data_IF_983666875805
#
_entry.id   IF_983666875805
#
_cell.length_a   1.000
_cell.length_b   1.000
_cell.length_c   1.000
_cell.angle_alpha   90.00
_cell.angle_beta   90.00
_cell.angle_gamma   90.00
#
_symmetry.space_group_name_H-M   'P 1'
#
loop_
_entity.id
_entity.type
_entity.pdbx_description
1 polymer ?
#
# COMPACT_ATOMS: atom_id res chain seq x y z
N UNK A 1 28.48 7.48 1.76
CA UNK A 1 28.40 8.76 1.37
C UNK A 1 27.37 9.26 2.13
N UNK A 2 26.92 10.00 3.07
CA UNK A 2 25.35 10.68 3.23
C UNK A 2 25.06 11.63 1.75
N UNK A 3 23.59 10.82 1.13
CA UNK A 3 23.23 11.88 0.31
C UNK A 3 22.48 12.56 1.79
N UNK A 4 22.41 14.23 0.84
CA UNK A 4 21.90 14.92 1.54
C UNK A 4 20.29 15.25 1.70
N UNK A 5 19.86 15.32 2.91
CA UNK A 5 18.19 15.23 3.06
C UNK A 5 17.29 15.93 2.10
N UNK A 6 18.40 17.14 1.19
CA UNK A 6 17.19 17.71 0.43
C UNK A 6 16.93 17.14 -0.75
N UNK A 7 18.53 16.44 -1.39
CA UNK A 7 18.32 15.20 -2.26
C UNK A 7 17.06 14.09 -2.59
N UNK A 8 17.08 13.80 -1.08
CA UNK A 8 16.13 12.41 -0.88
C UNK A 8 14.76 13.15 -1.18
N UNK A 9 14.39 14.03 -0.77
CA UNK A 9 13.42 15.12 -0.67
C UNK A 9 12.55 15.05 -2.01
N UNK A 10 13.61 15.69 -3.03
CA UNK A 10 13.71 15.41 -4.06
C UNK A 10 12.55 13.76 -5.00
N UNK A 11 13.90 13.37 -4.59
CA UNK A 11 13.60 12.05 -4.52
C UNK A 11 11.50 11.15 -4.74
N UNK A 12 10.87 12.01 -3.55
CA UNK A 12 9.80 11.83 -3.19
C UNK A 12 9.02 12.61 -4.01
N UNK A 13 9.54 14.32 -4.24
CA UNK A 13 8.62 14.89 -5.51
C UNK A 13 8.53 14.40 -7.08
N UNK A 14 9.63 13.50 -7.07
CA UNK A 14 10.33 13.17 -8.73
C UNK A 14 9.49 11.69 -8.47
N UNK A 15 8.93 10.90 -7.38
CA UNK A 15 7.77 9.76 -7.35
C UNK A 15 6.41 10.42 -7.65
N UNK A 16 5.60 10.94 -6.84
CA UNK A 16 4.76 12.18 -7.20
C UNK A 16 4.27 12.05 -8.52
N UNK A 17 5.69 13.00 -9.40
CA UNK A 17 5.65 13.63 -10.99
C UNK A 17 5.18 12.32 -12.08
N UNK A 18 5.75 11.04 -11.23
CA UNK A 18 5.23 9.57 -11.78
C UNK A 18 3.62 9.87 -12.13
N UNK A 19 3.19 9.84 -13.46
CA UNK A 19 1.91 9.69 -13.02
C UNK A 19 1.24 8.30 -13.57
N UNK A 20 1.51 7.53 -12.56
CA UNK A 20 1.34 5.91 -12.92
C UNK A 20 -0.12 5.61 -13.05
N UNK A 21 -1.24 6.19 -12.91
CA UNK A 21 -2.48 5.90 -13.18
C UNK A 21 -2.59 6.43 -15.11
N UNK A 22 -1.92 6.69 -15.74
CA UNK A 22 -1.62 7.51 -16.89
C UNK A 22 -0.85 6.55 -18.01
N UNK A 23 -0.44 5.49 -17.00
CA UNK A 23 0.38 4.98 -17.78
C UNK A 23 -0.07 3.70 -17.93
N UNK A 24 -1.26 3.03 -17.07
CA UNK A 24 -2.21 2.13 -16.49
C UNK A 24 -2.81 0.88 -17.97
N UNK A 25 -2.98 1.98 -19.39
CA UNK A 25 -3.44 1.83 -20.92
C UNK A 25 -1.90 1.07 -21.21
N UNK A 26 -0.66 1.11 -20.84
CA UNK A 26 0.05 0.27 -21.19
C UNK A 26 1.00 -0.30 -19.82
N UNK A 27 0.79 -1.41 -19.64
CA UNK A 27 0.76 -2.60 -18.48
C UNK A 27 2.20 -2.63 -18.09
N UNK A 28 3.20 -3.60 -19.14
CA UNK A 28 5.10 -3.28 -19.22
C UNK A 28 5.32 -2.08 -18.73
N UNK A 29 4.41 -0.92 -19.50
CA UNK A 29 5.39 0.52 -18.81
C UNK A 29 5.22 0.66 -17.26
N UNK A 30 3.37 0.76 -16.97
CA UNK A 30 3.09 1.01 -16.17
C UNK A 30 4.10 -0.10 -14.67
N UNK A 31 3.99 -1.17 -15.25
CA UNK A 31 4.98 -2.15 -13.92
C UNK A 31 6.40 -1.57 -13.99
N UNK A 32 6.79 -0.93 -15.18
CA UNK A 32 8.60 -0.78 -15.32
C UNK A 32 8.54 0.81 -14.16
N UNK A 33 7.08 1.63 -14.30
CA UNK A 33 7.69 2.83 -13.58
C UNK A 33 6.97 2.37 -12.08
N UNK A 34 6.31 1.57 -11.96
CA UNK A 34 5.51 1.12 -10.70
C UNK A 34 6.51 0.81 -10.48
N UNK A 35 7.42 0.04 -10.61
CA UNK A 35 8.67 -0.87 -9.52
C UNK A 35 9.76 0.23 -9.42
N UNK A 36 10.29 1.19 -10.21
CA UNK A 36 11.03 2.38 -10.11
C UNK A 36 10.56 2.99 -8.87
N UNK A 37 9.88 3.32 -8.85
CA UNK A 37 9.09 4.46 -7.37
C UNK A 37 9.19 3.71 -6.17
N UNK A 38 8.60 2.18 -6.80
CA UNK A 38 8.47 1.33 -5.10
C UNK A 38 9.68 1.04 -4.52
N UNK A 39 10.99 0.95 -5.81
CA UNK A 39 11.62 0.76 -5.30
C UNK A 39 12.66 1.88 -4.60
N UNK A 40 12.37 2.78 -5.27
CA UNK A 40 13.28 4.42 -4.39
C UNK A 40 12.44 4.86 -2.89
N UNK A 41 11.56 4.14 -3.06
CA UNK A 41 10.89 4.61 -1.20
C UNK A 41 10.93 3.40 -0.48
N UNK A 42 10.94 2.01 -1.40
CA UNK A 42 11.25 1.06 0.14
C UNK A 42 12.69 0.92 0.21
N UNK A 43 14.04 1.83 -0.64
CA UNK A 43 15.11 1.32 -0.38
C UNK A 43 15.61 2.81 0.72
N UNK A 44 14.81 4.28 0.13
CA UNK A 44 14.59 4.96 1.73
C UNK A 44 14.28 4.54 2.76
N UNK A 45 13.28 4.04 3.18
CA UNK A 45 12.69 3.35 4.00
C UNK A 45 14.10 2.59 4.72
N UNK A 46 14.49 1.47 4.15
CA UNK A 46 15.54 0.76 4.81
C UNK A 46 16.84 1.24 4.87
N UNK A 47 17.34 2.34 4.07
CA UNK A 47 19.00 2.41 4.00
C UNK A 47 18.75 4.00 4.58
N UNK A 48 17.72 4.85 4.72
CA UNK A 48 17.35 6.18 5.19
C UNK A 48 16.13 6.61 5.67
N UNK A 49 15.98 5.51 7.17
CA UNK A 49 14.46 5.87 7.70
C UNK A 49 14.52 6.58 8.46
N UNK A 50 15.30 7.65 8.99
CA UNK A 50 14.83 8.90 9.47
C UNK A 50 14.48 9.80 8.60
N UNK A 51 14.71 10.30 7.22
CA UNK A 51 14.58 10.66 6.16
C UNK A 51 13.12 10.37 5.90
N UNK A 52 12.74 9.25 5.95
CA UNK A 52 11.62 8.82 5.44
C UNK A 52 10.62 8.87 6.57
N UNK A 53 10.92 9.15 7.92
CA UNK A 53 10.00 9.27 8.64
C UNK A 53 9.77 10.86 8.93
N UNK A 54 10.80 11.74 8.74
CA UNK A 54 11.21 13.15 9.33
C UNK A 54 9.75 13.83 7.32
N UNK A 55 9.92 12.83 6.58
CA UNK A 55 8.56 13.15 5.62
C UNK A 55 7.60 12.06 5.60
N UNK A 56 7.04 11.65 6.15
CA UNK A 56 6.30 10.59 6.49
C UNK A 56 5.01 10.84 5.90
N UNK A 57 4.44 12.06 5.89
CA UNK A 57 3.29 12.67 5.23
C UNK A 57 3.59 12.20 3.75
N UNK A 58 4.53 12.65 3.14
CA UNK A 58 5.41 12.70 1.32
C UNK A 58 5.23 11.13 1.26
N UNK A 59 6.02 10.97 2.29
CA UNK A 59 6.26 9.37 2.17
C UNK A 59 5.04 8.65 1.71
N UNK A 60 3.67 8.74 2.78
CA UNK A 60 2.88 7.86 3.16
C UNK A 60 2.03 7.92 1.47
N UNK A 61 2.27 9.42 1.31
CA UNK A 61 1.42 10.04 0.21
C UNK A 61 1.68 9.23 -1.21
N UNK A 62 2.97 9.21 -1.70
CA UNK A 62 3.66 8.27 -2.46
C UNK A 62 2.67 6.44 -2.78
N UNK A 63 3.40 5.94 -1.25
CA UNK A 63 2.96 4.57 -0.98
C UNK A 63 1.02 4.25 -0.91
N UNK A 64 0.25 5.74 -0.92
CA UNK A 64 -1.51 5.75 -1.57
C UNK A 64 -1.44 5.51 -2.95
N UNK A 65 -0.49 6.32 -3.52
CA UNK A 65 -0.14 6.50 -4.96
C UNK A 65 0.05 4.90 -5.86
N UNK A 66 0.45 4.20 -5.32
CA UNK A 66 1.30 2.87 -5.58
C UNK A 66 -0.07 1.98 -5.41
N UNK A 67 -0.66 1.65 -4.08
CA UNK A 67 -1.67 1.48 -3.66
C UNK A 67 -2.48 1.41 -4.35
N UNK A 68 -3.66 2.69 -4.99
CA UNK A 68 -4.18 3.20 -5.80
C UNK A 68 -4.31 2.53 -7.09
N UNK A 69 -3.04 2.78 -7.57
CA UNK A 69 -2.86 2.31 -8.73
C UNK A 69 -2.50 1.33 -9.42
N UNK A 70 -2.19 0.66 -8.46
CA UNK A 70 -1.99 -1.23 -8.45
C UNK A 70 -3.53 -1.83 -8.64
N UNK A 71 -4.47 -0.96 -7.53
CA UNK A 71 -5.93 -2.47 -7.35
C UNK A 71 -6.59 -2.30 -8.84
N UNK A 72 -6.81 -1.00 -9.38
CA UNK A 72 -7.22 -1.97 -10.60
C UNK A 72 -6.80 -2.20 -11.70
N UNK A 73 -5.26 -1.98 -12.12
CA UNK A 73 -4.35 -3.35 -12.63
C UNK A 73 -4.74 -4.33 -11.65
N UNK A 74 -4.35 -5.20 -10.48
CA UNK A 74 -4.81 -6.24 -9.97
C UNK A 74 -6.14 -6.99 -10.23
N UNK A 75 -7.15 -6.35 -10.71
CA UNK A 75 -8.63 -6.54 -10.79
C UNK A 75 -8.14 -8.23 -11.45
N UNK A 76 -9.03 -9.16 -10.98
CA UNK A 76 -9.29 -10.12 -11.71
C UNK A 76 -9.88 -10.53 -13.20
N UNK A 77 -10.36 -9.36 -13.76
CA UNK A 77 -10.60 -9.34 -14.96
C UNK A 77 -9.68 -9.00 -15.76
N UNK A 78 -8.74 -8.06 -15.39
CA UNK A 78 -7.64 -7.56 -16.06
C UNK A 78 -6.40 -8.64 -15.72
N UNK A 79 -6.33 -9.03 -15.20
CA UNK A 79 -4.94 -10.05 -14.82
C UNK A 79 -5.46 -11.45 -15.73
N UNK A 80 -6.28 -11.84 -15.77
CA UNK A 80 -7.04 -12.99 -16.12
C UNK A 80 -6.56 -12.90 -17.74
N UNK A 81 -6.91 -11.42 -18.65
CA UNK A 81 -6.56 -11.27 -19.83
C UNK A 81 -5.52 -11.44 -20.45
N UNK A 82 -4.49 -11.04 -19.40
CA UNK A 82 -3.05 -10.97 -19.71
C UNK A 82 -2.81 -12.28 -19.77
N UNK A 83 -1.03 -12.03 -20.28
CA UNK A 83 -0.07 -13.53 -20.62
C UNK A 83 -0.02 -13.70 -18.82
N UNK A 84 0.87 -14.94 -18.83
CA UNK A 84 1.23 -15.07 -17.74
C UNK A 84 2.49 -14.69 -17.11
N UNK A 85 3.52 -13.67 -18.08
CA UNK A 85 4.47 -12.97 -17.48
C UNK A 85 4.29 -11.83 -16.94
N UNK A 86 3.38 -10.91 -17.20
CA UNK A 86 2.63 -9.87 -17.16
C UNK A 86 1.93 -10.30 -15.64
N UNK A 87 0.76 -11.29 -15.46
CA UNK A 87 0.45 -11.52 -14.48
C UNK A 87 1.24 -11.79 -13.37
N UNK A 88 2.19 -12.39 -13.58
CA UNK A 88 3.67 -12.66 -12.60
C UNK A 88 4.19 -11.38 -11.97
N UNK A 89 4.28 -10.54 -13.23
CA UNK A 89 4.85 -9.14 -12.11
C UNK A 89 3.90 -8.36 -11.76
N UNK A 90 2.70 -8.64 -11.97
CA UNK A 90 1.12 -7.80 -11.07
C UNK A 90 1.35 -8.42 -9.73
N UNK A 91 1.70 -9.83 -9.74
CA UNK A 91 1.45 -10.36 -8.24
C UNK A 91 2.90 -9.61 -7.73
N UNK A 92 3.95 -10.08 -8.24
CA UNK A 92 5.19 -9.05 -7.68
C UNK A 92 5.13 -7.76 -7.06
N UNK A 93 4.44 -7.06 -8.19
CA UNK A 93 3.86 -5.62 -7.69
C UNK A 93 3.71 -5.66 -6.19
N UNK A 94 2.39 -6.39 -6.00
CA UNK A 94 1.55 -6.62 -4.63
C UNK A 94 2.31 -7.12 -3.77
N UNK A 95 3.15 -8.50 -3.98
CA UNK A 95 4.35 -8.61 -3.16
C UNK A 95 5.03 -7.49 -2.44
N UNK A 96 5.67 -6.51 -3.22
CA UNK A 96 6.19 -5.75 -3.32
C UNK A 96 5.59 -4.30 -2.48
N UNK A 97 4.12 -4.09 -2.54
CA UNK A 97 3.25 -3.44 -1.18
C UNK A 97 3.57 -4.39 -0.38
N UNK A 98 3.00 -5.01 -0.01
CA UNK A 98 2.96 -6.17 1.21
C UNK A 98 4.76 -5.80 1.81
N UNK A 99 5.52 -6.48 1.77
CA UNK A 99 7.18 -5.86 1.70
C UNK A 99 6.85 -4.43 2.30
N UNK A 100 6.53 -3.26 1.86
CA UNK A 100 6.37 -2.04 2.34
C UNK A 100 6.12 -1.93 3.11
N UNK A 101 4.66 -2.33 3.18
CA UNK A 101 4.26 -1.98 4.63
C UNK A 101 4.26 -3.02 5.81
N UNK A 102 4.73 -4.47 5.88
CA UNK A 102 5.36 -4.51 7.14
C UNK A 102 6.98 -3.51 7.05
N UNK A 103 7.72 -3.20 6.55
CA UNK A 103 8.81 -2.39 7.06
C UNK A 103 7.86 -0.87 7.49
N UNK A 104 7.38 -0.65 7.22
CA UNK A 104 6.57 0.17 7.71
C UNK A 104 5.91 0.08 9.25
N UNK A 105 5.60 -1.18 9.20
CA UNK A 105 5.14 -1.64 10.77
C UNK A 105 6.10 -1.89 12.17
N UNK A 106 7.04 -1.84 11.69
CA UNK A 106 8.64 -1.39 12.08
C UNK A 106 9.17 -0.32 12.87
N UNK A 107 7.94 0.84 12.40
CA UNK A 107 8.07 2.06 12.88
C UNK A 107 7.25 2.58 13.55
N UNK A 108 6.32 2.02 14.41
CA UNK A 108 5.10 2.48 15.08
C UNK A 108 4.98 3.81 15.10
N UNK A 109 5.82 4.69 15.89
CA UNK A 109 5.77 5.94 16.04
C UNK A 109 5.53 7.08 15.48
N UNK A 110 5.85 7.05 14.55
CA UNK A 110 5.81 7.82 13.23
C UNK A 110 4.34 7.13 12.11
N UNK A 111 4.11 6.47 12.12
CA UNK A 111 3.12 6.00 11.33
C UNK A 111 1.75 5.42 11.75
N UNK A 112 1.73 5.70 12.82
CA UNK A 112 0.16 4.87 13.57
C UNK A 112 -0.65 6.14 13.56
N UNK A 113 -0.49 7.33 13.22
CA UNK A 113 -1.50 8.62 12.76
C UNK A 113 -1.97 7.97 11.70
N UNK A 114 -0.95 8.08 10.75
CA UNK A 114 -0.90 8.19 9.01
C UNK A 114 -1.65 7.01 8.65
N UNK A 115 -0.81 5.91 8.78
CA UNK A 115 -1.88 4.79 8.55
C UNK A 115 -3.32 4.29 8.49
N UNK A 116 -4.44 5.12 9.56
CA UNK A 116 -5.88 4.59 9.06
C UNK A 116 -6.10 5.39 7.61
N UNK A 117 -5.79 6.20 7.07
CA UNK A 117 -6.06 6.92 6.18
C UNK A 117 -4.92 6.39 4.92
N UNK A 118 -4.37 5.21 5.08
CA UNK A 118 -4.11 4.23 4.16
C UNK A 118 -5.22 3.29 3.97
N UNK A 119 -5.22 2.76 4.92
CA UNK A 119 -6.53 1.56 4.90
C UNK A 119 -7.74 2.42 4.23
N UNK A 120 -8.29 4.09 4.81
CA UNK A 120 -9.36 4.28 4.43
C UNK A 120 -8.81 4.23 2.74
N UNK A 121 -7.44 4.43 2.16
CA UNK A 121 -7.56 4.44 0.12
C UNK A 121 -8.14 2.92 -0.14
N UNK A 122 -7.46 2.42 0.59
CA UNK A 122 -7.40 0.15 0.45
C UNK A 122 -8.58 0.40 0.08
N UNK A 123 -9.56 0.61 1.43
CA UNK A 123 -11.18 -0.12 1.24
C UNK A 123 -11.93 0.49 -0.05
N UNK A 124 -11.68 1.86 0.07
CA UNK A 124 -12.23 3.23 -1.08
C UNK A 124 -11.89 2.03 -2.17
N UNK A 125 -10.80 2.23 -2.75
CA UNK A 125 -10.39 1.30 -3.78
C UNK A 125 -11.03 -0.20 -4.56
N UNK A 126 -10.64 -1.36 -3.34
CA UNK A 126 -11.35 -2.22 -3.51
C UNK A 126 -12.69 -2.51 -3.37
N UNK A 127 -13.50 -1.53 -3.14
CA UNK A 127 -14.88 -1.07 -2.99
C UNK A 127 -15.09 -1.44 -4.65
N UNK A 128 -14.73 -1.15 -5.60
CA UNK A 128 -15.04 -0.83 -7.13
C UNK A 128 -14.26 -2.45 -7.81
N UNK A 129 -13.69 -3.26 -6.89
CA UNK A 129 -12.66 -3.82 -7.79
C UNK A 129 -12.66 -5.44 -7.39
N UNK A 130 -12.98 -6.45 -7.95
CA UNK A 130 -12.64 -7.59 -7.41
C UNK A 130 -11.32 -7.45 -7.79
N UNK A 131 -10.30 -8.03 -7.26
CA UNK A 131 -9.10 -8.16 -7.07
C UNK A 131 -8.59 -9.73 -7.01
N UNK A 132 -8.02 -10.30 -7.88
CA UNK A 132 -7.18 -11.68 -8.60
C UNK A 132 -7.23 -11.78 -7.23
N UNK A 133 -6.97 -13.16 -6.77
CA UNK A 133 -6.42 -13.82 -5.54
C UNK A 133 -5.08 -13.90 -4.99
N UNK A 134 -3.96 -14.21 -5.56
CA UNK A 134 -2.44 -13.62 -5.28
C UNK A 134 -2.77 -12.25 -4.60
N UNK A 135 -3.00 -10.96 -5.54
CA UNK A 135 -3.09 -10.04 -5.35
C UNK A 135 -3.91 -9.67 -4.15
N UNK A 136 -4.97 -9.85 -3.91
CA UNK A 136 -5.91 -9.99 -2.89
C UNK A 136 -5.26 -10.04 -1.11
N UNK A 137 -4.57 -11.72 -1.60
CA UNK A 137 -3.74 -12.28 -0.64
C UNK A 137 -2.68 -11.03 -0.06
N UNK A 138 -1.64 -10.82 -0.99
CA UNK A 138 -0.78 -9.74 -0.33
C UNK A 138 -0.70 -8.82 -0.05
N UNK A 139 -1.60 -8.33 -0.49
CA UNK A 139 -2.57 -7.15 0.18
C UNK A 139 -2.89 -7.19 1.18
N UNK A 140 -3.87 -7.76 1.41
CA UNK A 140 -4.31 -8.39 2.82
C UNK A 140 -3.47 -8.12 3.93
N UNK A 141 -2.25 -9.41 3.17
CA UNK A 141 -1.20 -9.57 4.37
C UNK A 141 -0.45 -8.22 4.54
N UNK A 142 -0.51 -7.33 3.94
CA UNK A 142 0.49 -6.07 4.40
C UNK A 142 -0.83 -4.93 5.08
N UNK A 143 -2.00 -4.97 4.46
CA UNK A 143 -2.76 -4.26 5.64
C UNK A 143 -2.37 -5.03 7.06
N UNK A 144 -2.85 -6.61 7.29
CA UNK A 144 -2.93 -6.53 8.37
C UNK A 144 -1.94 -6.25 9.40
N UNK A 145 -0.50 -6.51 8.43
CA UNK A 145 0.50 -5.97 9.23
C UNK A 145 0.46 -4.41 9.56
N UNK A 146 -0.08 -3.42 9.07
CA UNK A 146 0.02 -2.27 9.25
C UNK A 146 -1.60 -1.70 10.11
N UNK A 147 -2.51 -2.49 9.99
CA UNK A 147 -3.62 -2.49 11.32
C UNK A 147 -2.94 -2.71 12.95
N UNK A 148 -1.86 -3.45 12.84
CA UNK A 148 -0.98 -3.67 13.61
C UNK A 148 -0.67 -2.60 14.40
N UNK A 149 -0.68 -0.98 13.68
CA UNK A 149 0.02 0.34 14.15
C UNK A 149 -1.48 1.40 14.45
N UNK A 150 -2.52 0.44 14.88
CA UNK A 150 -3.77 0.94 14.91
C UNK A 150 -3.88 0.47 16.08
N UNK A 151 -4.11 1.90 17.12
CA UNK A 151 -4.90 2.02 18.10
C UNK A 151 -6.58 1.58 18.16
N UNK A 152 -7.29 0.66 19.17
CA UNK A 152 -8.55 0.56 19.17
C UNK A 152 -9.33 1.98 18.93
N UNK A 153 -9.09 3.37 18.96
CA UNK A 153 -9.75 4.42 18.96
C UNK A 153 -9.69 5.13 17.71
N UNK A 154 -8.54 4.40 17.40
CA UNK A 154 -8.05 5.31 15.31
C UNK A 154 -9.26 4.39 14.68
N UNK A 155 -9.18 2.76 15.26
CA UNK A 155 -9.75 1.98 13.84
C UNK A 155 -11.55 2.06 14.60
N UNK A 156 -11.99 2.58 15.50
CA UNK A 156 -13.25 2.98 15.52
C UNK A 156 -13.88 4.58 15.05
N UNK A 157 -12.31 5.67 15.07
CA UNK A 157 -12.75 7.25 14.41
C UNK A 157 -12.89 6.97 12.73
N UNK A 158 -12.05 5.52 12.48
CA UNK A 158 -12.18 5.11 10.68
C UNK A 158 -13.40 4.66 10.65
N UNK A 159 -13.62 3.74 11.41
CA UNK A 159 -15.27 3.10 11.40
C UNK A 159 -16.45 4.42 10.87
N UNK A 160 -16.24 5.65 11.46
CA UNK A 160 -17.45 6.50 11.70
C UNK A 160 -17.26 7.44 10.86
N UNK A 161 -15.91 7.59 10.24
CA UNK A 161 -15.36 8.65 9.49
C UNK A 161 -15.49 8.00 7.65
N UNK A 162 -15.06 7.07 7.47
CA UNK A 162 -15.26 6.37 6.21
C UNK A 162 -16.19 6.31 5.78
N UNK A 163 -16.38 6.53 4.00
CA UNK A 163 -17.25 6.76 3.31
C UNK A 163 -18.55 5.47 3.69
N UNK A 164 -19.78 6.03 3.96
CA UNK A 164 -20.50 4.18 4.47
C UNK A 164 -20.72 3.49 3.49
N UNK A 165 -20.44 3.56 2.05
CA UNK A 165 -20.27 2.79 1.18
C UNK A 165 -19.19 1.82 1.36
N UNK A 166 -18.27 2.18 1.93
CA UNK A 166 -16.93 1.20 1.81
C UNK A 166 -17.21 0.54 3.54
N UNK A 167 -18.34 0.98 4.25
CA UNK A 167 -18.26 0.27 6.11
C UNK A 167 -18.25 -1.28 6.00
N UNK A 168 -18.58 -1.85 5.37
CA UNK A 168 -19.16 -3.26 5.70
C UNK A 168 -17.78 -3.70 4.90
N UNK A 169 -17.03 -3.12 3.93
CA UNK A 169 -15.91 -3.79 3.41
C UNK A 169 -14.62 -4.28 4.89
N UNK A 170 -14.43 -2.77 5.31
CA UNK A 170 -13.68 -2.08 6.49
C UNK A 170 -14.25 -2.96 7.63
N UNK A 171 -15.69 -3.30 7.98
CA UNK A 171 -15.92 -4.12 9.09
C UNK A 171 -15.11 -5.60 9.02
N UNK A 172 -15.62 -5.99 7.92
CA UNK A 172 -14.92 -7.10 7.57
C UNK A 172 -13.22 -7.45 7.14
N UNK A 173 -12.72 -6.50 7.17
CA UNK A 173 -11.04 -6.55 7.26
C UNK A 173 -10.76 -6.59 8.34
N UNK A 174 -11.43 -5.68 9.50
CA UNK A 174 -11.16 -5.59 11.11
C UNK A 174 -11.33 -6.87 11.69
N UNK A 175 -12.61 -7.37 11.33
CA UNK A 175 -12.99 -8.89 12.18
C UNK A 175 -12.07 -9.77 11.49
N UNK A 176 -11.91 -9.99 10.36
CA UNK A 176 -10.66 -11.00 9.86
C UNK A 176 -9.18 -10.55 10.51
N UNK A 177 -9.10 -9.57 10.42
CA UNK A 177 -7.72 -9.08 11.39
C UNK A 177 -8.07 -9.94 12.83
N UNK A 178 -8.84 -9.53 13.55
CA UNK A 178 -8.62 -9.76 14.87
C UNK A 178 -9.25 -11.43 14.95
N UNK A 179 -9.59 -11.49 14.52
CA UNK A 179 -9.28 -13.50 14.19
C UNK A 179 -8.26 -13.75 13.92
N UNK A 180 -7.36 -13.80 13.02
CA UNK A 180 -6.21 -13.96 12.79
C UNK A 180 -5.33 -13.73 13.99
N UNK A 181 -5.26 -12.68 14.38
CA UNK A 181 -4.52 -12.25 15.83
C UNK A 181 -4.92 -13.00 16.80
N UNK A 182 -5.84 -13.20 17.06
CA UNK A 182 -6.21 -13.97 18.39
C UNK A 182 -6.59 -15.13 18.45
N UNK A 183 -6.39 -16.37 17.36
CA UNK A 183 -6.13 -17.83 17.02
C UNK A 183 -4.80 -18.14 16.64
N UNK A 184 -4.08 -17.18 16.42
CA UNK A 184 -2.63 -17.54 16.00
C UNK A 184 -1.65 -17.68 16.94
N UNK A 185 -1.72 -17.79 17.88
CA UNK A 185 -0.93 -19.20 18.76
C UNK A 185 -1.38 -19.95 19.11
N UNK A 186 -0.91 -21.38 18.01
CA UNK A 186 -0.71 -22.50 18.44
C UNK A 186 0.28 -23.27 18.47
#
# INVERSE_FOLDING_TARGET
SCIPTQNLMHCLQICDAVKLQKTINNLPLFLKYFDAVWNVIHNLLIFQPKVALDSSHSFLHIVKILLKSLIPVGSQNLVSAQDANIQLQIIQAAKNINRLMTRMAQHENKFAKLVPSLIAEYVSCVQHVTLESNVKDHLISGINRILDLCSDNSLKSLSVNINPSCRDIYANIVKNYKQFKYHGDV
#
